data_IF_895551288498
#
_entry.id   IF_895551288498
#
_cell.length_a   1.000
_cell.length_b   1.000
_cell.length_c   1.000
_cell.angle_alpha   90.00
_cell.angle_beta   90.00
_cell.angle_gamma   90.00
#
_symmetry.space_group_name_H-M   'P 1'
#
loop_
_entity.id
_entity.type
_entity.pdbx_description
1 polymer ?
#
# COMPACT_ATOMS: atom_id res chain seq x y z
N UNK A 1 -29.38 7.13 21.49
CA UNK A 1 -28.23 6.47 21.19
C UNK A 1 -27.77 7.98 20.96
N UNK A 2 -26.98 8.31 21.57
CA UNK A 2 -26.38 9.53 20.95
C UNK A 2 -25.15 9.18 20.18
N UNK A 3 -24.72 9.87 19.30
CA UNK A 3 -23.69 9.98 18.36
C UNK A 3 -22.60 10.67 18.66
N UNK A 4 -22.38 10.31 19.68
CA UNK A 4 -21.08 10.75 20.23
C UNK A 4 -19.93 9.92 19.92
N UNK A 5 -18.82 10.42 19.23
CA UNK A 5 -17.48 10.03 19.03
C UNK A 5 -17.31 8.99 20.97
N UNK A 6 -16.71 8.04 20.73
CA UNK A 6 -16.06 7.30 21.59
C UNK A 6 -14.38 7.79 21.89
N UNK A 7 -14.62 7.87 23.44
CA UNK A 7 -13.32 9.18 24.18
C UNK A 7 -12.99 10.04 22.61
N UNK A 8 -13.74 11.23 22.72
CA UNK A 8 -13.39 12.27 21.51
C UNK A 8 -11.79 13.03 22.10
N UNK A 9 -10.39 12.43 21.68
CA UNK A 9 -9.70 13.07 21.77
C UNK A 9 -8.27 12.43 22.07
N UNK A 10 -8.86 11.26 22.44
CA UNK A 10 -7.22 9.99 22.34
C UNK A 10 -6.97 9.86 20.64
N UNK A 11 -6.41 8.99 20.03
CA UNK A 11 -6.51 8.58 19.01
C UNK A 11 -6.44 8.85 17.82
N UNK A 12 -6.32 10.66 18.08
CA UNK A 12 -6.38 11.05 16.61
C UNK A 12 -5.81 10.59 15.28
N UNK A 13 -4.59 10.93 15.61
CA UNK A 13 -3.81 10.84 14.46
C UNK A 13 -4.03 9.34 13.73
N UNK A 14 -4.22 7.95 14.62
CA UNK A 14 -4.37 6.67 14.03
C UNK A 14 -5.61 6.45 13.31
N UNK A 15 -6.50 6.92 14.12
CA UNK A 15 -8.03 6.80 13.70
C UNK A 15 -8.28 7.57 12.33
N UNK A 16 -7.71 8.72 12.01
CA UNK A 16 -7.73 9.77 11.01
C UNK A 16 -7.12 9.13 9.41
N UNK A 17 -5.29 8.66 10.42
CA UNK A 17 -4.85 7.67 9.17
C UNK A 17 -5.44 6.92 8.49
N UNK A 18 -6.07 5.99 9.44
CA UNK A 18 -6.49 4.44 9.48
C UNK A 18 -7.50 4.53 8.47
N UNK A 19 -8.38 5.76 8.37
CA UNK A 19 -9.49 6.12 7.83
C UNK A 19 -9.36 6.70 6.75
N UNK A 20 -8.24 7.78 6.27
CA UNK A 20 -7.78 8.03 5.31
C UNK A 20 -7.25 6.63 4.48
N UNK A 21 -6.02 6.05 5.08
CA UNK A 21 -6.26 4.72 4.16
C UNK A 21 -6.88 3.95 3.58
N UNK A 22 -7.99 3.51 4.28
CA UNK A 22 -9.32 2.93 4.21
C UNK A 22 -9.84 3.63 3.17
N UNK A 23 -10.06 5.02 3.10
CA UNK A 23 -10.77 5.45 1.87
C UNK A 23 -10.19 5.54 1.02
N UNK A 24 -8.77 5.67 1.05
CA UNK A 24 -8.22 5.90 -0.54
C UNK A 24 -8.20 4.26 -0.81
N UNK A 25 -8.36 2.98 -0.12
CA UNK A 25 -8.55 1.75 -1.21
C UNK A 25 -10.36 1.56 -1.49
N UNK A 26 -10.95 2.39 -0.83
CA UNK A 26 -12.19 2.58 -1.55
C UNK A 26 -12.49 3.06 -2.77
N UNK A 27 -11.48 4.84 -2.65
CA UNK A 27 -11.65 5.00 -4.44
C UNK A 27 -10.32 4.46 -5.50
N UNK A 28 -9.68 3.89 -4.80
CA UNK A 28 -8.86 2.66 -5.58
C UNK A 28 -9.74 1.46 -5.96
N UNK A 29 -10.54 1.06 -5.37
CA UNK A 29 -11.26 0.17 -5.84
C UNK A 29 -13.08 0.52 -6.97
N UNK A 30 -13.28 1.87 -6.63
CA UNK A 30 -14.44 2.42 -7.40
C UNK A 30 -13.51 2.61 -9.07
N UNK A 31 -12.26 3.04 -8.91
CA UNK A 31 -11.29 3.46 -10.12
C UNK A 31 -11.24 2.17 -10.58
N UNK A 32 -10.73 0.70 -10.34
CA UNK A 32 -10.55 -0.22 -10.65
C UNK A 32 -12.32 -0.71 -11.38
N UNK A 33 -13.01 -0.85 -11.03
CA UNK A 33 -14.82 -0.91 -11.23
C UNK A 33 -15.06 -0.10 -12.26
N UNK A 34 -14.99 1.50 -12.30
CA UNK A 34 -14.99 2.12 -13.29
C UNK A 34 -14.44 1.70 -14.35
N UNK A 35 -13.45 1.13 -14.29
CA UNK A 35 -12.95 0.44 -15.86
C UNK A 35 -13.38 -1.19 -16.14
N UNK A 36 -13.68 -1.72 -15.59
CA UNK A 36 -14.39 -2.91 -15.56
C UNK A 36 -16.10 -2.32 -16.00
N UNK A 37 -16.66 -1.26 -16.42
CA UNK A 37 -17.70 -1.42 -16.68
C UNK A 37 -18.20 -0.80 -18.18
N UNK A 38 -16.95 -0.89 -19.16
CA UNK A 38 -17.10 -0.41 -20.12
C UNK A 38 -17.61 -1.11 -20.80
N UNK A 39 -18.09 -2.57 -20.57
CA UNK A 39 -18.79 -3.40 -21.25
C UNK A 39 -20.84 -3.05 -21.66
N UNK A 40 -20.77 -2.32 -20.94
CA UNK A 40 -22.35 -1.61 -20.68
C UNK A 40 -22.63 -0.57 -22.06
N UNK A 41 -23.45 -0.86 -22.36
CA UNK A 41 -23.69 0.59 -23.88
C UNK A 41 -23.80 1.64 -23.00
N UNK A 42 -23.22 2.61 -24.54
CA UNK A 42 -22.71 3.88 -24.14
C UNK A 42 -23.51 4.55 -23.68
N UNK A 43 -24.58 5.01 -24.33
CA UNK A 43 -25.92 5.83 -23.76
C UNK A 43 -26.51 6.09 -21.94
N UNK A 44 -26.10 5.13 -21.42
CA UNK A 44 -26.79 4.52 -20.09
C UNK A 44 -25.07 4.48 -19.20
N UNK A 45 -24.20 4.21 -19.55
CA UNK A 45 -22.83 4.22 -19.14
C UNK A 45 -22.74 4.90 -18.12
N UNK A 46 -22.76 6.33 -18.44
CA UNK A 46 -22.30 7.32 -17.35
C UNK A 46 -23.43 7.47 -15.91
N UNK A 47 -24.65 7.01 -16.36
CA UNK A 47 -25.72 6.86 -15.07
C UNK A 47 -25.32 5.85 -14.26
N UNK A 48 -25.05 4.64 -14.89
CA UNK A 48 -24.80 3.20 -13.65
C UNK A 48 -23.90 3.42 -13.35
N UNK A 49 -22.26 3.93 -13.74
CA UNK A 49 -21.07 4.09 -13.44
C UNK A 49 -21.14 5.28 -12.29
N UNK A 50 -21.76 6.51 -12.74
CA UNK A 50 -21.97 7.33 -11.18
C UNK A 50 -22.96 6.42 -10.15
N UNK A 51 -23.96 6.20 -10.39
CA UNK A 51 -24.89 5.33 -9.40
C UNK A 51 -24.45 4.31 -8.37
N UNK A 52 -23.46 3.47 -8.89
CA UNK A 52 -22.31 2.44 -8.40
C UNK A 52 -21.61 3.47 -7.59
N UNK A 53 -20.70 3.81 -7.94
CA UNK A 53 -19.72 4.89 -7.80
C UNK A 53 -20.22 5.29 -6.25
N UNK A 54 -21.00 6.01 -6.19
CA UNK A 54 -22.57 6.56 -5.13
C UNK A 54 -22.65 5.57 -3.97
N UNK A 55 -23.01 4.62 -4.63
CA UNK A 55 -23.93 3.59 -3.66
C UNK A 55 -22.38 3.36 -2.56
N UNK A 56 -21.34 2.40 -3.61
CA UNK A 56 -20.13 2.22 -2.61
C UNK A 56 -19.36 3.11 -1.74
N UNK A 57 -19.95 4.61 -1.93
CA UNK A 57 -19.04 5.31 -1.30
C UNK A 57 -19.91 5.49 0.08
N UNK A 58 -20.93 5.43 -0.17
CA UNK A 58 -22.13 5.75 0.79
C UNK A 58 -22.05 4.13 1.71
N UNK A 59 -21.82 3.32 1.56
CA UNK A 59 -21.95 1.88 2.17
C UNK A 59 -20.40 2.01 2.62
N UNK A 60 -19.34 1.99 1.90
CA UNK A 60 -18.19 1.60 2.38
C UNK A 60 -18.10 2.68 3.77
N UNK A 61 -18.39 4.14 3.52
CA UNK A 61 -18.15 5.46 4.07
C UNK A 61 -18.92 4.87 5.98
N UNK A 62 -19.90 4.44 5.65
CA UNK A 62 -21.23 3.56 6.92
C UNK A 62 -20.50 2.30 7.67
N UNK A 63 -19.78 1.59 6.75
CA UNK A 63 -19.36 0.62 7.30
C UNK A 63 -18.22 0.89 8.25
N UNK A 64 -16.83 1.86 7.62
CA UNK A 64 -15.95 2.14 8.07
C UNK A 64 -16.60 3.49 9.11
N UNK A 65 -16.92 4.17 9.13
CA UNK A 65 -17.82 4.70 10.40
C UNK A 65 -18.01 3.86 11.64
N UNK A 66 -18.63 2.67 11.08
CA UNK A 66 -18.73 1.94 12.35
C UNK A 66 -18.15 1.19 12.69
N UNK A 67 -17.21 0.50 12.15
CA UNK A 67 -15.60 -0.31 12.57
C UNK A 67 -14.86 0.43 13.33
N UNK A 68 -14.63 2.12 12.98
CA UNK A 68 -13.78 2.85 13.22
C UNK A 68 -14.53 3.02 14.74
N UNK A 69 -15.56 3.30 14.90
CA UNK A 69 -16.22 3.76 16.26
C UNK A 69 -16.71 2.34 17.17
N UNK A 70 -16.21 1.75 16.82
CA UNK A 70 -16.51 0.23 17.50
C UNK A 70 -15.48 0.52 18.95
N UNK A 71 -15.92 0.30 19.81
CA UNK A 71 -15.19 0.43 21.71
C UNK A 71 -13.86 -0.48 21.57
N UNK A 72 -13.54 -1.53 21.16
CA UNK A 72 -12.36 -2.33 20.98
C UNK A 72 -11.58 -1.87 19.60
N UNK A 73 -11.60 -1.57 18.96
CA UNK A 73 -11.11 -1.03 17.60
C UNK A 73 -10.66 0.27 18.16
N UNK A 74 -11.82 0.90 18.43
CA UNK A 74 -11.05 2.45 19.50
C UNK A 74 -10.14 2.50 20.21
N UNK A 75 -10.06 1.58 21.92
CA UNK A 75 -9.07 1.00 22.41
C UNK A 75 -7.64 0.79 22.00
N UNK A 76 -7.75 -0.13 20.89
CA UNK A 76 -6.83 -1.06 19.85
C UNK A 76 -5.87 0.04 19.27
N UNK A 77 -6.90 1.12 19.04
CA UNK A 77 -5.79 2.22 18.07
C UNK A 77 -5.19 3.11 19.13
N UNK A 78 -5.81 3.41 20.12
CA UNK A 78 -5.26 4.02 21.44
C UNK A 78 -4.22 3.61 21.95
N UNK A 79 -4.07 2.29 21.94
CA UNK A 79 -3.29 1.15 22.39
C UNK A 79 -1.73 1.65 21.92
N UNK A 80 -2.45 1.47 20.77
CA UNK A 80 -1.20 1.11 19.38
C UNK A 80 -0.65 2.67 19.35
N UNK A 81 -1.25 3.50 19.37
CA UNK A 81 -0.91 5.25 18.70
C UNK A 81 -0.06 5.68 20.93
N UNK A 82 0.20 4.92 21.67
CA UNK A 82 0.71 4.52 23.27
C UNK A 82 2.01 3.76 23.16
N UNK A 83 1.67 3.28 22.31
CA UNK A 83 3.23 2.38 22.11
C UNK A 83 4.07 2.78 21.01
N UNK A 84 3.03 3.03 19.88
CA UNK A 84 4.14 4.23 18.81
C UNK A 84 5.29 4.92 19.46
N UNK A 85 4.75 5.95 20.21
CA UNK A 85 4.91 6.85 21.03
C UNK A 85 6.60 6.43 22.04
N UNK A 86 6.18 5.31 22.40
CA UNK A 86 7.20 5.00 23.08
C UNK A 86 8.79 4.44 22.17
N UNK A 87 8.51 4.40 20.80
CA UNK A 87 9.37 4.38 19.56
C UNK A 87 10.58 5.19 19.93
N UNK A 88 11.87 4.49 19.83
CA UNK A 88 12.92 5.44 19.53
C UNK A 88 13.35 5.45 18.22
N UNK A 89 12.79 6.45 17.80
CA UNK A 89 13.23 6.53 16.02
C UNK A 89 14.79 7.02 15.97
N UNK A 90 15.46 6.48 14.82
CA UNK A 90 16.72 6.50 15.10
C UNK A 90 17.37 7.69 14.45
N UNK A 91 18.56 8.40 14.45
CA UNK A 91 18.39 9.64 14.07
C UNK A 91 18.89 9.46 13.08
N UNK A 92 18.71 10.55 11.67
CA UNK A 92 19.22 10.82 10.35
C UNK A 92 20.75 10.27 10.65
N UNK A 93 21.30 10.22 10.95
CA UNK A 93 22.74 9.65 10.78
C UNK A 93 22.88 8.08 10.53
N UNK A 94 22.21 7.55 11.67
CA UNK A 94 22.06 5.99 11.61
C UNK A 94 21.45 5.83 10.55
N UNK A 95 20.01 5.78 10.28
CA UNK A 95 19.35 6.05 8.67
C UNK A 95 20.35 5.98 7.71
N UNK A 96 21.00 7.14 7.82
CA UNK A 96 22.02 7.27 6.26
C UNK A 96 23.50 5.98 6.38
N UNK A 97 23.58 6.08 7.85
CA UNK A 97 24.70 4.95 7.84
C UNK A 97 24.13 3.46 7.20
N UNK A 98 23.26 3.20 7.97
CA UNK A 98 22.26 1.89 7.73
C UNK A 98 22.27 1.28 5.85
N UNK A 99 21.54 2.50 5.50
CA UNK A 99 21.31 2.67 3.86
C UNK A 99 22.25 2.89 3.14
N UNK A 100 23.48 3.17 3.67
CA UNK A 100 24.99 3.16 2.75
C UNK A 100 25.54 1.97 3.00
N UNK A 101 24.95 0.96 3.71
CA UNK A 101 25.69 0.00 3.96
C UNK A 101 24.93 -0.83 3.31
N UNK A 102 23.81 -1.14 3.40
CA UNK A 102 22.67 -1.83 2.46
C UNK A 102 23.35 -1.46 0.88
N UNK A 103 23.03 -0.33 0.05
CA UNK A 103 23.05 0.15 -1.13
C UNK A 103 24.61 -0.60 -1.70
N UNK A 104 25.92 -0.50 -0.68
CA UNK A 104 26.88 -0.85 -0.50
C UNK A 104 26.93 -2.73 -1.29
N UNK A 105 26.38 -3.37 -0.55
CA UNK A 105 25.96 -4.78 -0.16
C UNK A 105 25.68 -4.71 -1.66
N UNK A 106 24.28 -4.18 -1.72
CA UNK A 106 23.42 -4.89 -3.14
C UNK A 106 24.46 -4.32 -4.69
N UNK A 107 25.46 -3.54 -4.69
CA UNK A 107 26.21 -2.76 -5.35
C UNK A 107 27.21 -4.58 -6.13
N UNK A 108 27.54 -4.62 -4.69
CA UNK A 108 28.63 -6.08 -4.46
C UNK A 108 27.80 -7.04 -5.04
N UNK A 109 26.85 -7.37 -4.81
CA UNK A 109 26.06 -8.26 -5.41
C UNK A 109 25.67 -8.35 -6.72
N UNK A 110 25.20 -6.89 -7.28
CA UNK A 110 24.95 -6.96 -8.77
C UNK A 110 26.25 -6.95 -9.60
N UNK A 111 27.54 -6.64 -9.11
CA UNK A 111 28.81 -6.95 -9.99
C UNK A 111 29.06 -8.23 -9.78
N UNK A 112 28.78 -9.07 -8.38
CA UNK A 112 29.13 -10.30 -8.75
C UNK A 112 28.35 -11.14 -9.63
N UNK A 113 26.65 -11.04 -9.86
CA UNK A 113 25.93 -11.42 -10.79
C UNK A 113 26.27 -11.23 -12.19
N UNK A 114 26.55 -9.73 -12.37
CA UNK A 114 27.22 -9.77 -13.62
C UNK A 114 28.19 -10.80 -14.22
N UNK A 115 29.15 -10.73 -12.99
CA UNK A 115 30.32 -11.27 -13.35
C UNK A 115 30.11 -12.91 -13.31
N UNK A 116 29.20 -13.34 -12.57
CA UNK A 116 28.75 -14.36 -13.07
C UNK A 116 28.05 -14.85 -14.26
N UNK A 117 27.04 -14.11 -14.92
CA UNK A 117 26.33 -14.47 -15.69
C UNK A 117 27.34 -14.24 -17.36
N UNK A 118 28.08 -12.98 -17.19
CA UNK A 118 29.20 -12.91 -18.39
C UNK A 118 30.19 -14.28 -18.73
N UNK A 119 30.08 -14.95 -17.61
CA UNK A 119 31.30 -16.24 -17.44
C UNK A 119 29.98 -17.29 -17.61
N UNK A 120 29.03 -18.06 -17.08
CA UNK A 120 28.26 -18.72 -18.20
C UNK A 120 27.27 -18.34 -19.41
N UNK A 121 27.85 -16.91 -19.56
CA UNK A 121 27.46 -16.93 -21.34
C UNK A 121 28.54 -17.50 -22.19
N UNK A 122 29.98 -16.53 -21.79
CA UNK A 122 30.82 -17.53 -22.19
C UNK A 122 31.11 -19.26 -22.30
N UNK A 123 30.89 -19.12 -21.14
CA UNK A 123 31.16 -20.89 -20.66
C UNK A 123 30.49 -21.47 -21.86
N UNK A 124 28.62 -21.27 -22.04
CA UNK A 124 27.58 -21.95 -22.79
C UNK A 124 27.70 -21.41 -24.22
N UNK A 125 28.54 -20.55 -24.68
CA UNK A 125 28.88 -19.96 -26.06
C UNK A 125 29.93 -21.12 -26.79
N UNK A 126 30.94 -21.27 -25.90
CA UNK A 126 31.90 -22.53 -26.06
C UNK A 126 31.40 -23.91 -26.03
N UNK A 127 30.60 -24.30 -25.43
CA UNK A 127 29.53 -25.56 -25.61
C UNK A 127 29.05 -25.64 -26.61
N UNK A 128 28.43 -24.80 -27.68
CA UNK A 128 27.64 -24.41 -28.32
C UNK A 128 26.75 -24.84 -28.45
N UNK A 129 26.02 -24.41 -27.03
CA UNK A 129 24.69 -24.40 -26.36
C UNK A 129 24.24 -22.61 -26.38
N UNK A 130 24.36 -21.98 -26.65
CA UNK A 130 24.08 -20.74 -27.32
C UNK A 130 24.86 -20.37 -28.82
N UNK A 131 23.72 -20.36 -29.75
CA UNK A 131 23.69 -19.54 -30.82
C UNK A 131 23.70 -18.19 -30.63
N UNK A 132 24.83 -17.72 -30.61
CA UNK A 132 25.33 -16.32 -31.26
C UNK A 132 24.48 -15.77 -32.44
N UNK A 133 23.44 -15.28 -32.32
CA UNK A 133 22.67 -15.08 -33.68
C UNK A 133 23.77 -13.47 -34.53
N UNK A 134 24.35 -13.66 -35.35
CA UNK A 134 24.99 -12.39 -35.85
C UNK A 134 23.99 -11.94 -36.87
#
# INVERSE_FOLDING_TARGET
MSWSLYKPGQGYYTRLLSAIAAGTLVLCGIFWIWGKMQAISAETRVFWQAGMALTVIFVMGTVLYWVFNRPDVAEFMIATEAEMKKVNWPSQREIVGSTIVVIGGTIIFACFLLGADVVFSWLFQELGVLQTTS
#
